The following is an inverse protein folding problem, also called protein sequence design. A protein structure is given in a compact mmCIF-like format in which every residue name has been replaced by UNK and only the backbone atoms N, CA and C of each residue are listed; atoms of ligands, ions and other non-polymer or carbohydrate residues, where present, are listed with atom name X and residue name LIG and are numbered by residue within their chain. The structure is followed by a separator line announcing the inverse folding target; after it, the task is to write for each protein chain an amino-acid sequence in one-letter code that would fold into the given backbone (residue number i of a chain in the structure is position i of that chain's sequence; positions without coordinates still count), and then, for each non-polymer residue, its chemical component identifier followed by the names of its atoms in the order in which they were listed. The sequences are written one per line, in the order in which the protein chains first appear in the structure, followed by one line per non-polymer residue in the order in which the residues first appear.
data_IF_846060099006
#
_entry.id   IF_846060099006
#
_cell.length_a   1.000
_cell.length_b   1.000
_cell.length_c   1.000
_cell.angle_alpha   90.00
_cell.angle_beta   90.00
_cell.angle_gamma   90.00
#
_symmetry.space_group_name_H-M   'P 1'
#
loop_
_entity.id
_entity.type
_entity.pdbx_description
1 polymer ?
#
# COMPACT_ATOMS: atom_id res chain seq x y z
N UNK A 1 1.03 14.52 17.96
CA UNK A 1 -0.47 14.64 17.64
C UNK A 1 -0.59 15.39 19.20
N UNK A 2 -1.58 16.52 19.09
CA UNK A 2 -2.19 17.30 20.04
C UNK A 2 -3.67 17.35 19.80
N UNK A 3 -4.65 16.63 20.31
CA UNK A 3 -5.74 16.69 20.39
C UNK A 3 -6.50 17.83 21.03
N UNK A 4 -6.95 18.72 20.60
CA UNK A 4 -7.51 20.24 20.98
C UNK A 4 -9.61 20.07 21.66
N UNK A 5 -9.89 18.80 21.17
CA UNK A 5 -11.41 18.61 21.14
C UNK A 5 -11.89 17.79 21.07
N UNK A 6 -12.68 16.34 21.66
CA UNK A 6 -13.32 15.27 21.43
C UNK A 6 -14.57 15.73 21.65
N UNK A 7 -15.42 14.91 20.68
CA UNK A 7 -16.77 14.96 21.28
C UNK A 7 -17.07 13.66 20.70
N UNK A 8 -18.62 12.99 21.62
CA UNK A 8 -19.10 11.93 21.69
C UNK A 8 -20.65 12.20 21.32
N UNK A 9 -21.01 11.60 19.90
CA UNK A 9 -22.31 11.51 19.52
C UNK A 9 -22.64 13.44 19.03
N UNK A 10 -21.50 14.59 18.83
CA UNK A 10 -21.82 15.39 18.47
C UNK A 10 -21.38 16.41 19.82
N UNK A 11 -21.59 15.72 21.31
CA UNK A 11 -21.48 16.45 22.43
C UNK A 11 -20.10 16.35 22.97
N UNK A 12 -19.83 17.78 23.46
CA UNK A 12 -18.16 17.84 23.65
C UNK A 12 -18.23 16.72 25.15
N UNK A 13 -16.67 15.97 25.14
CA UNK A 13 -16.28 14.83 26.24
C UNK A 13 -15.42 15.09 26.44
N UNK A 14 -14.87 15.09 28.09
CA UNK A 14 -13.57 15.03 28.83
C UNK A 14 -12.82 13.67 27.83
N UNK A 15 -11.72 14.38 27.90
CA UNK A 15 -10.41 13.47 27.66
C UNK A 15 -9.06 13.66 28.08
N UNK A 16 -8.19 12.19 28.14
CA UNK A 16 -6.77 12.60 28.74
C UNK A 16 -6.17 11.99 27.99
N UNK A 17 -4.81 12.94 27.68
CA UNK A 17 -3.66 11.79 26.66
C UNK A 17 -2.65 11.38 26.81
N UNK A 18 -2.23 10.39 27.15
CA UNK A 18 -1.05 9.50 27.90
C UNK A 18 -0.18 8.79 27.09
N UNK A 19 1.13 9.36 26.98
CA UNK A 19 2.18 8.35 25.75
C UNK A 19 1.12 8.24 24.30
N UNK A 20 1.24 7.14 24.04
CA UNK A 20 0.13 7.07 22.57
C UNK A 20 -0.98 6.88 22.61
N UNK A 21 -1.94 7.37 23.40
CA UNK A 21 -3.11 6.66 23.86
C UNK A 21 -3.84 8.02 23.77
N UNK A 22 -5.53 8.20 23.47
CA UNK A 22 -6.27 9.13 24.05
C UNK A 22 -7.31 8.68 24.86
N UNK A 23 -7.71 9.00 25.68
CA UNK A 23 -8.89 8.43 26.67
C UNK A 23 -9.90 9.05 26.69
N UNK A 24 -10.79 8.61 26.35
CA UNK A 24 -12.24 9.61 26.59
C UNK A 24 -13.45 8.90 27.95
N UNK A 25 -13.63 10.07 28.65
CA UNK A 25 -14.15 9.82 29.57
C UNK A 25 -15.52 9.23 29.31
N UNK A 26 -16.15 8.38 29.57
CA UNK A 26 -17.52 7.99 29.03
C UNK A 26 -18.34 8.25 29.81
N UNK A 27 -19.40 9.17 30.05
CA UNK A 27 -20.58 9.68 31.07
C UNK A 27 -21.39 8.46 31.76
N UNK A 28 -21.14 7.34 30.19
CA UNK A 28 -22.07 5.90 30.99
C UNK A 28 -21.48 5.20 29.78
N UNK A 29 -22.09 3.87 30.20
CA UNK A 29 -21.58 2.67 29.66
C UNK A 29 -22.22 2.32 28.63
N UNK A 30 -21.56 2.24 27.10
CA UNK A 30 -22.02 1.90 25.87
C UNK A 30 -22.08 0.17 25.79
N UNK A 31 -23.72 0.17 24.96
CA UNK A 31 -23.84 -1.33 25.13
C UNK A 31 -23.22 -1.93 23.70
N UNK A 32 -22.62 -3.40 24.30
CA UNK A 32 -21.91 -3.64 22.53
C UNK A 32 -22.62 -3.86 21.36
N UNK A 33 -23.60 -3.27 21.16
CA UNK A 33 -24.77 -3.24 19.82
C UNK A 33 -25.04 -1.82 19.56
N UNK A 34 -24.23 -0.79 20.45
CA UNK A 34 -24.68 0.37 20.63
C UNK A 34 -23.45 0.87 19.17
N UNK A 35 -24.03 1.91 18.42
CA UNK A 35 -23.12 2.35 17.81
C UNK A 35 -22.59 4.30 18.29
N UNK A 36 -21.41 4.22 18.37
CA UNK A 36 -20.96 5.67 18.72
C UNK A 36 -20.41 6.39 17.82
N UNK A 37 -20.53 7.90 17.65
CA UNK A 37 -19.72 8.76 16.92
C UNK A 37 -19.04 10.00 17.82
N UNK A 38 -17.39 9.58 17.38
CA UNK A 38 -16.20 10.26 18.01
C UNK A 38 -15.57 11.03 16.61
N UNK A 39 -15.32 12.70 17.36
CA UNK A 39 -15.03 12.77 16.39
C UNK A 39 -13.83 13.76 17.77
N UNK A 40 -12.48 13.37 17.06
CA UNK A 40 -11.38 14.29 17.65
C UNK A 40 -10.81 15.36 16.63
N UNK A 41 -10.76 16.32 17.18
CA UNK A 41 -10.18 18.21 16.34
C UNK A 41 -8.63 17.74 16.77
N UNK A 42 -7.78 17.81 16.28
CA UNK A 42 -6.75 17.61 16.93
C UNK A 42 -4.89 18.64 15.43
N UNK A 43 -4.09 18.99 16.25
CA UNK A 43 -3.02 19.21 15.07
C UNK A 43 -1.74 17.58 14.94
N UNK A 44 -0.94 17.30 13.86
CA UNK A 44 -0.25 16.48 14.28
C UNK A 44 0.96 17.09 12.96
N UNK A 45 2.48 16.90 13.87
CA UNK A 45 3.29 17.13 13.38
C UNK A 45 4.81 15.61 13.32
N UNK A 46 3.86 14.83 12.14
CA UNK A 46 4.39 13.60 12.26
C UNK A 46 5.78 13.24 12.21
N UNK A 47 6.66 12.62 12.75
CA UNK A 47 7.85 11.93 12.25
C UNK A 47 7.93 10.81 11.39
N UNK A 48 6.68 10.04 11.48
CA UNK A 48 6.68 8.80 10.43
C UNK A 48 5.17 9.30 10.17
N UNK A 49 4.89 8.39 8.83
CA UNK A 49 3.47 7.92 8.63
C UNK A 49 3.10 8.84 7.20
N UNK A 50 3.42 10.10 7.86
CA UNK A 50 3.19 11.31 6.62
C UNK A 50 4.78 11.96 6.61
N UNK A 51 4.72 12.45 4.91
CA UNK A 51 6.29 12.74 4.32
C UNK A 51 5.98 14.04 3.91
N UNK A 52 6.77 14.82 4.10
CA UNK A 52 6.46 16.22 3.44
C UNK A 52 7.85 16.56 2.39
N UNK A 53 8.12 16.48 0.77
CA UNK A 53 9.53 16.26 0.22
C UNK A 53 8.60 18.35 -0.29
N UNK A 54 9.91 18.87 -0.65
CA UNK A 54 9.82 20.27 -0.75
C UNK A 54 11.19 20.50 -2.00
N UNK A 55 11.82 21.32 -2.63
CA UNK A 55 13.24 21.61 -2.97
C UNK A 55 13.90 22.53 -1.70
N UNK A 56 15.12 22.32 -1.58
CA UNK A 56 15.92 22.79 -1.07
C UNK A 56 16.98 23.17 -1.40
N UNK A 57 17.98 23.97 -0.67
CA UNK A 57 19.48 24.08 -1.38
C UNK A 57 20.21 23.25 -2.29
N UNK A 58 20.58 21.64 -1.54
CA UNK A 58 21.01 21.04 -2.06
C UNK A 58 20.10 20.31 -3.60
N UNK A 59 18.82 19.90 -3.37
CA UNK A 59 18.28 19.57 -3.99
C UNK A 59 16.81 20.54 -4.93
N UNK A 60 16.99 21.58 -5.61
CA UNK A 60 16.22 22.47 -5.46
C UNK A 60 15.21 21.89 -6.74
N UNK A 61 15.60 20.81 -7.80
CA UNK A 61 14.64 20.28 -8.35
C UNK A 61 13.37 19.05 -7.71
N UNK A 62 13.58 19.22 -6.45
CA UNK A 62 12.85 18.00 -5.68
C UNK A 62 11.66 18.54 -5.98
N UNK A 63 10.38 17.91 -5.99
CA UNK A 63 8.69 18.23 -6.43
C UNK A 63 8.40 18.64 -4.74
N UNK A 64 7.52 19.66 -4.72
CA UNK A 64 6.05 19.64 -3.62
C UNK A 64 5.60 18.73 -3.48
N UNK A 65 5.42 17.80 -2.54
CA UNK A 65 4.78 16.73 -2.72
C UNK A 65 4.73 16.43 -0.61
N UNK A 66 3.14 15.63 -0.64
CA UNK A 66 2.76 15.22 1.14
C UNK A 66 2.49 13.89 0.49
N UNK A 67 3.15 12.62 0.90
CA UNK A 67 2.34 11.33 0.97
C UNK A 67 2.40 10.34 2.26
N UNK A 68 2.10 9.54 2.32
CA UNK A 68 2.33 8.54 3.32
C UNK A 68 2.69 7.16 3.41
N UNK A 69 3.14 6.31 4.18
CA UNK A 69 3.83 5.32 4.26
C UNK A 69 3.24 4.91 5.66
N UNK A 70 2.27 3.67 5.64
CA UNK A 70 1.07 3.31 6.61
C UNK A 70 2.02 2.07 7.40
N UNK A 71 2.37 1.28 6.64
CA UNK A 71 2.95 -0.37 7.13
C UNK A 71 4.74 0.31 7.94
N UNK A 72 4.84 -0.18 9.23
CA UNK A 72 3.71 -1.11 9.77
C UNK A 72 2.54 -1.01 10.53
N UNK A 73 2.68 -0.01 11.09
CA UNK A 73 1.98 0.78 12.00
C UNK A 73 1.93 1.99 12.56
N UNK A 74 2.69 3.04 11.21
CA UNK A 74 2.50 4.53 11.15
C UNK A 74 2.08 5.43 10.86
N UNK A 75 0.75 4.78 10.39
CA UNK A 75 -0.94 6.13 10.36
C UNK A 75 -0.77 6.61 11.83
N UNK A 76 -0.68 5.57 13.17
CA UNK A 76 -1.18 6.19 13.88
C UNK A 76 -0.14 7.44 14.69
N UNK A 77 0.93 7.71 13.64
CA UNK A 77 1.66 9.37 13.74
C UNK A 77 0.56 10.42 13.17
N UNK A 78 0.39 10.38 12.28
CA UNK A 78 -0.71 11.58 11.78
C UNK A 78 -2.44 11.23 12.07
N UNK A 79 -2.83 10.14 12.21
CA UNK A 79 -4.27 9.94 12.46
C UNK A 79 -4.77 9.10 14.02
N UNK A 80 -5.52 9.90 14.37
CA UNK A 80 -5.75 9.03 16.06
C UNK A 80 -6.97 7.31 15.56
N UNK A 81 -6.18 6.69 15.35
CA UNK A 81 -6.57 5.23 15.22
C UNK A 81 -6.20 3.93 15.53
N UNK A 82 -6.96 3.27 15.49
CA UNK A 82 -6.53 1.59 15.88
C UNK A 82 -5.29 1.00 14.88
N UNK A 83 -4.16 1.04 15.09
CA UNK A 83 -2.57 0.98 13.88
C UNK A 83 -2.54 -0.58 13.75
N UNK A 84 -3.06 -1.44 13.60
CA UNK A 84 -2.94 -3.10 13.57
C UNK A 84 -3.51 -3.71 12.88
N UNK A 85 -2.83 -4.97 12.16
CA UNK A 85 -3.64 -5.41 11.23
C UNK A 85 -4.90 -6.81 11.08
N UNK A 86 -5.26 -6.31 12.52
CA UNK A 86 -6.37 -7.38 12.96
C UNK A 86 -7.91 -6.66 12.49
N UNK A 87 -7.76 -5.82 12.45
CA UNK A 87 -9.29 -4.55 12.31
C UNK A 87 -9.09 -4.41 11.32
N UNK A 88 -10.46 -4.74 10.61
CA UNK A 88 -10.82 -3.72 9.29
C UNK A 88 -12.09 -2.66 9.02
N UNK A 89 -11.80 -1.76 8.63
CA UNK A 89 -12.34 -0.57 8.78
C UNK A 89 -13.29 0.25 7.64
N UNK A 90 -14.33 0.62 6.49
CA UNK A 90 -14.23 1.87 5.56
C UNK A 90 -13.58 2.93 5.94
N UNK A 91 -13.25 3.94 4.93
CA UNK A 91 -12.59 5.28 5.30
C UNK A 91 -12.79 5.88 4.29
N UNK A 92 -13.35 7.21 4.99
CA UNK A 92 -13.41 8.60 3.75
C UNK A 92 -11.92 9.05 4.26
N UNK A 93 -11.11 9.68 2.90
CA UNK A 93 -10.31 10.74 3.02
C UNK A 93 -11.07 12.23 2.69
N UNK A 94 -10.69 13.21 3.74
CA UNK A 94 -11.12 14.85 3.04
C UNK A 94 -9.85 15.39 2.91
N UNK A 95 -9.28 15.93 1.32
CA UNK A 95 -8.11 16.73 1.54
C UNK A 95 -8.43 17.90 1.19
N UNK A 96 -8.02 19.36 1.69
CA UNK A 96 -7.87 20.58 1.05
C UNK A 96 -6.55 21.36 1.20
N UNK A 97 -6.38 21.33 -0.14
CA UNK A 97 -4.52 21.77 -0.64
C UNK A 97 -5.35 23.14 -1.52
N UNK A 98 -3.92 23.47 -1.64
CA UNK A 98 -3.67 24.53 -2.73
C UNK A 98 -4.11 23.57 -4.07
N UNK A 99 -5.00 24.60 -5.23
CA UNK A 99 -5.48 24.45 -6.36
C UNK A 99 -4.75 23.78 -7.33
N UNK A 100 -3.38 24.55 -7.18
CA UNK A 100 -1.97 23.87 -7.93
C UNK A 100 -2.05 22.29 -7.65
N UNK A 101 -2.43 21.72 -6.35
CA UNK A 101 -1.83 20.32 -6.37
C UNK A 101 -3.35 19.26 -7.24
N UNK A 102 -2.73 17.95 -7.19
CA UNK A 102 -4.17 17.28 -6.80
C UNK A 102 -3.60 16.23 -5.66
N UNK A 103 -4.63 16.40 -4.97
CA UNK A 103 -4.54 15.13 -3.63
C UNK A 103 -5.63 13.78 -4.07
N UNK A 104 -4.82 12.46 -4.11
CA UNK A 104 -5.77 11.13 -4.70
C UNK A 104 -5.01 10.84 -3.51
N UNK A 105 -6.12 9.86 -3.11
CA UNK A 105 -6.38 8.88 -2.21
C UNK A 105 -7.06 7.35 -2.21
N UNK A 106 -7.09 6.43 -1.42
CA UNK A 106 -7.92 5.42 -1.80
C UNK A 106 -9.25 5.40 -2.39
N UNK A 107 -9.42 4.03 -3.16
CA UNK A 107 -11.32 4.24 -3.62
C UNK A 107 -11.86 5.39 -4.53
N UNK A 108 -12.83 5.63 -4.21
CA UNK A 108 -13.67 6.53 -5.37
C UNK A 108 -13.79 7.72 -5.05
N UNK A 109 -13.15 8.61 -5.89
CA UNK A 109 -13.43 10.06 -5.79
C UNK A 109 -15.17 10.44 -5.95
N UNK A 110 -15.20 11.13 -4.48
CA UNK A 110 -16.42 10.96 -4.23
C UNK A 110 -17.13 12.81 -4.55
N UNK A 111 -16.03 13.56 -4.23
CA UNK A 111 -16.07 14.68 -5.32
C UNK A 111 -14.94 15.63 -4.93
N UNK A 112 -14.67 16.62 -5.94
CA UNK A 112 -13.88 17.59 -6.07
C UNK A 112 -14.42 19.22 -6.02
N UNK A 113 -14.26 19.90 -5.22
CA UNK A 113 -15.13 21.30 -4.44
C UNK A 113 -13.54 22.15 -4.39
N UNK A 114 -13.78 22.96 -5.98
CA UNK A 114 -13.25 24.68 -5.59
C UNK A 114 -13.93 25.63 -4.75
N UNK A 115 -13.01 25.92 -4.01
CA UNK A 115 -13.00 27.02 -2.96
C UNK A 115 -12.63 28.18 -3.39
N UNK A 116 -13.37 29.29 -2.45
CA UNK A 116 -13.06 30.69 -2.85
C UNK A 116 -11.76 31.40 -2.39
N UNK A 117 -10.98 30.71 -1.84
CA UNK A 117 -9.77 30.85 -0.56
C UNK A 117 -8.94 30.75 -1.61
N UNK A 118 -8.45 29.70 -2.68
CA UNK A 118 -7.33 29.40 -3.79
C UNK A 118 -7.19 28.16 -3.39
N UNK A 119 -8.02 27.14 -2.43
CA UNK A 119 -7.84 25.98 -2.54
C UNK A 119 -8.57 24.90 -2.92
N UNK A 120 -8.78 23.76 -3.40
CA UNK A 120 -9.92 22.22 -3.85
C UNK A 120 -9.30 21.91 -2.37
N UNK A 121 -11.48 21.11 -2.24
CA UNK A 121 -11.03 19.85 -1.60
C UNK A 121 -11.28 18.54 -2.03
N UNK A 122 -10.95 18.00 -2.23
CA UNK A 122 -11.03 16.81 -2.69
C UNK A 122 -11.78 15.54 -1.53
N UNK A 123 -12.50 14.74 -2.03
CA UNK A 123 -13.51 14.11 -0.94
C UNK A 123 -12.96 11.99 -1.70
N UNK A 124 -12.38 11.68 -0.99
CA UNK A 124 -11.91 10.29 -1.37
C UNK A 124 -13.25 8.91 -0.31
N UNK A 125 -13.26 7.55 -0.97
CA UNK A 125 -14.33 6.81 -0.35
C UNK A 125 -13.44 5.80 -0.61
N UNK A 126 -13.12 4.65 0.49
CA UNK A 126 -12.87 3.33 0.10
C UNK A 126 -14.14 2.60 0.93
N UNK A 127 -15.01 1.94 -0.14
CA UNK A 127 -16.04 1.45 0.12
C UNK A 127 -15.67 -0.19 0.96
N UNK A 128 -14.71 -0.43 0.60
CA UNK A 128 -14.17 -2.20 1.37
C UNK A 128 -13.94 -1.93 3.07
N UNK A 129 -13.97 -2.76 3.54
CA UNK A 129 -13.29 -2.81 5.10
C UNK A 129 -11.67 -3.08 4.63
N UNK A 130 -11.28 -2.28 5.27
CA UNK A 130 -9.14 -2.13 5.09
C UNK A 130 -8.73 -2.09 6.17
N UNK A 131 -7.88 -2.50 6.75
CA UNK A 131 -6.64 -2.37 7.53
C UNK A 131 -6.51 -1.05 7.55
N UNK A 132 -5.92 -0.72 8.73
CA UNK A 132 -5.22 1.12 8.74
C UNK A 132 -4.10 1.30 8.28
N UNK A 133 -3.31 0.44 8.16
CA UNK A 133 -2.17 0.46 7.49
C UNK A 133 -1.68 0.85 6.12
N UNK A 134 -3.29 0.63 5.23
CA UNK A 134 -3.45 0.73 4.12
C UNK A 134 -4.12 2.29 3.86
N UNK A 135 -4.71 2.54 4.44
CA UNK A 135 -4.68 4.56 4.51
C UNK A 135 -3.76 5.09 3.79
N UNK A 136 -4.29 5.65 2.75
CA UNK A 136 -3.23 6.58 1.92
C UNK A 136 -3.45 8.26 1.05
N UNK A 137 -2.85 8.97 1.13
CA UNK A 137 -2.97 10.19 0.56
C UNK A 137 -1.54 10.48 -0.40
N UNK A 138 -1.72 11.04 -1.69
CA UNK A 138 -0.65 11.77 -1.94
C UNK A 138 -0.83 12.92 -2.74
N UNK A 139 -0.17 14.02 -2.55
CA UNK A 139 -0.53 15.38 -2.77
C UNK A 139 0.77 16.18 -3.29
N UNK A 140 -0.07 16.56 -4.80
CA UNK A 140 1.34 16.44 -5.70
C UNK A 140 0.67 17.32 -7.02
N UNK A 141 1.99 18.26 -7.64
CA UNK A 141 1.77 18.02 -8.67
C UNK A 141 1.70 17.08 -9.99
N UNK A 142 0.63 16.17 -10.34
CA UNK A 142 0.87 14.59 -11.23
C UNK A 142 -0.15 14.96 -12.54
N UNK A 143 0.39 14.28 -13.64
CA UNK A 143 -0.61 13.73 -14.73
C UNK A 143 -0.54 12.62 -14.78
N UNK A 144 -2.18 12.67 -14.94
CA UNK A 144 -2.58 11.64 -14.79
C UNK A 144 -2.88 10.28 -16.58
N UNK A 145 -2.34 9.26 -16.22
CA UNK A 145 -2.72 8.50 -17.96
C UNK A 145 -3.11 7.47 -17.49
N UNK A 146 -4.60 7.62 -18.17
CA UNK A 146 -5.89 6.62 -18.32
C UNK A 146 -5.38 5.00 -18.79
N UNK A 147 -6.26 4.15 -17.76
CA UNK A 147 -6.19 2.81 -18.69
C UNK A 147 -6.99 2.24 -18.18
N UNK A 148 -7.69 0.87 -18.87
CA UNK A 148 -9.41 0.02 -17.50
C UNK A 148 -8.48 -1.27 -18.31
N UNK A 149 -9.28 -2.07 -17.19
CA UNK A 149 -9.06 -3.77 -17.08
C UNK A 149 -10.95 -3.66 -17.05
N UNK A 150 -11.78 -4.49 -17.90
CA UNK A 150 -12.79 -4.84 -17.31
C UNK A 150 -13.63 -3.86 -16.98
N UNK A 151 -13.66 -2.27 -17.60
CA UNK A 151 -14.41 -1.49 -17.04
C UNK A 151 -14.28 -0.40 -15.51
N UNK A 152 -12.77 -1.32 -14.70
CA UNK A 152 -12.50 -0.61 -13.60
C UNK A 152 -11.29 0.51 -14.68
N UNK A 153 -11.75 1.41 -14.07
CA UNK A 153 -10.42 2.37 -14.62
C UNK A 153 -8.65 2.16 -13.42
N UNK A 154 -7.83 2.29 -14.24
CA UNK A 154 -6.50 1.90 -13.67
C UNK A 154 -5.65 3.30 -14.64
N UNK A 155 -5.07 3.70 -13.55
CA UNK A 155 -4.21 5.03 -13.50
C UNK A 155 -3.19 4.95 -13.14
N UNK A 156 -2.50 6.33 -14.10
CA UNK A 156 -0.97 5.93 -13.82
C UNK A 156 -0.67 7.84 -13.69
N UNK A 157 -0.15 7.93 -11.85
CA UNK A 157 0.03 9.61 -11.61
C UNK A 157 1.07 9.46 -11.73
N UNK A 158 1.78 10.62 -12.41
CA UNK A 158 3.75 10.77 -12.79
C UNK A 158 3.89 11.77 -12.95
N UNK A 159 4.76 12.10 -12.69
CA UNK A 159 5.38 13.71 -13.06
C UNK A 159 5.21 14.11 -14.76
N UNK A 160 4.94 15.76 -15.13
CA UNK A 160 4.70 16.14 -16.29
C UNK A 160 5.47 15.65 -17.17
N UNK A 161 7.08 15.76 -16.83
CA UNK A 161 8.10 14.97 -17.49
C UNK A 161 8.44 13.20 -17.81
N UNK A 162 7.82 12.53 -17.19
CA UNK A 162 7.09 11.09 -17.11
C UNK A 162 6.33 10.48 -17.74
N UNK A 163 5.38 11.65 -18.01
CA UNK A 163 4.21 10.85 -18.68
C UNK A 163 4.24 10.14 -19.88
N UNK A 164 5.23 10.40 -20.71
CA UNK A 164 5.90 9.43 -21.80
C UNK A 164 6.22 8.24 -21.40
N UNK A 165 6.64 8.14 -20.21
CA UNK A 165 7.29 7.17 -20.26
C UNK A 165 6.08 5.95 -19.27
N UNK A 166 5.35 6.37 -18.79
CA UNK A 166 4.09 5.69 -17.97
C UNK A 166 3.65 4.47 -18.53
N UNK A 167 3.22 4.43 -19.71
CA UNK A 167 3.20 3.15 -20.73
C UNK A 167 3.92 2.13 -20.53
N UNK A 168 5.42 2.54 -20.41
CA UNK A 168 6.73 1.41 -20.34
C UNK A 168 6.84 1.04 -19.61
N UNK A 169 6.72 1.72 -17.56
CA UNK A 169 7.34 1.34 -16.80
C UNK A 169 5.26 0.74 -16.33
N UNK A 170 4.10 0.85 -16.40
CA UNK A 170 2.96 0.35 -15.90
C UNK A 170 2.45 -0.32 -16.53
N UNK A 171 2.45 -0.34 -18.28
CA UNK A 171 1.46 -0.74 -19.32
C UNK A 171 1.29 -1.94 -19.42
N UNK A 172 1.95 -2.99 -18.36
CA UNK A 172 1.68 -4.43 -17.73
C UNK A 172 0.07 -4.67 -16.96
N UNK A 173 -0.05 -3.54 -16.36
CA UNK A 173 -0.70 -3.77 -15.25
C UNK A 173 -1.95 -4.50 -15.60
N UNK A 174 -2.81 -4.03 -16.70
CA UNK A 174 -3.95 -4.58 -17.36
C UNK A 174 -4.16 -6.03 -17.46
N UNK A 175 -2.57 -6.53 -17.98
CA UNK A 175 -2.52 -7.89 -18.25
C UNK A 175 -1.82 -8.41 -16.50
N UNK A 176 -1.70 -8.20 -15.96
CA UNK A 176 -1.10 -8.71 -14.42
C UNK A 176 -2.27 -8.89 -14.13
N UNK A 177 -3.87 -8.10 -13.89
CA UNK A 177 -4.98 -7.80 -13.33
C UNK A 177 -5.34 -8.99 -13.89
N UNK A 178 -5.62 -9.65 -15.30
CA UNK A 178 -6.05 -10.45 -16.24
C UNK A 178 -5.26 -11.93 -15.43
N UNK A 179 -4.08 -12.00 -15.42
CA UNK A 179 -3.24 -13.21 -14.80
C UNK A 179 -3.62 -13.28 -13.66
N UNK A 180 -3.70 -12.68 -12.25
CA UNK A 180 -4.03 -12.68 -11.19
C UNK A 180 -5.58 -13.29 -10.82
N UNK A 181 -6.74 -12.60 -11.70
CA UNK A 181 -7.84 -12.99 -11.39
C UNK A 181 -8.24 -14.55 -12.02
N UNK A 182 -7.58 -14.93 -12.89
CA UNK A 182 -7.36 -16.08 -13.57
C UNK A 182 -7.11 -17.05 -12.54
N UNK A 183 -5.83 -16.81 -12.24
CA UNK A 183 -4.91 -18.09 -11.09
C UNK A 183 -5.60 -18.11 -9.90
N UNK A 184 -5.95 -16.73 -9.19
CA UNK A 184 -6.81 -16.88 -7.97
C UNK A 184 -8.39 -17.60 -8.11
N UNK A 185 -8.81 -17.35 -9.44
CA UNK A 185 -10.01 -17.20 -8.95
C UNK A 185 -11.18 -16.05 -8.68
N UNK A 186 -10.24 -15.19 -8.41
CA UNK A 186 -11.25 -13.83 -7.83
C UNK A 186 -10.82 -12.87 -8.98
N UNK A 187 -11.61 -12.12 -9.63
CA UNK A 187 -11.55 -10.56 -10.32
C UNK A 187 -10.81 -9.56 -9.49
N UNK A 188 -10.36 -8.96 -10.43
CA UNK A 188 -9.98 -7.73 -9.12
C UNK A 188 -10.54 -6.96 -8.50
N UNK A 189 -11.08 -6.91 -7.11
CA UNK A 189 -12.03 -6.70 -6.32
C UNK A 189 -12.73 -5.04 -5.76
N UNK A 190 -11.80 -4.42 -6.31
CA UNK A 190 -12.13 -2.99 -5.84
C UNK A 190 -12.65 -2.35 -7.09
N UNK A 191 -12.69 -0.88 -6.64
CA UNK A 191 -13.22 0.10 -7.79
C UNK A 191 -12.46 0.65 -9.11
N UNK A 192 -11.60 0.85 -8.50
CA UNK A 192 -10.32 1.36 -9.10
C UNK A 192 -9.07 1.10 -8.59
N UNK A 193 -7.74 1.27 -9.98
CA UNK A 193 -6.36 0.63 -9.29
C UNK A 193 -5.68 1.79 -9.78
N UNK A 194 -5.03 2.75 -8.84
CA UNK A 194 -4.15 3.84 -9.02
C UNK A 194 -2.82 3.44 -8.88
N UNK A 195 -1.95 3.65 -9.23
CA UNK A 195 -0.39 4.13 -9.29
C UNK A 195 0.31 5.67 -9.05
N UNK A 196 0.87 5.66 -7.91
CA UNK A 196 1.46 6.86 -8.00
C UNK A 196 3.03 6.74 -7.99
N UNK A 197 3.52 7.52 -8.65
CA UNK A 197 5.20 8.01 -8.47
C UNK A 197 5.40 8.79 -6.96
N UNK A 198 6.28 8.55 -6.27
CA UNK A 198 6.75 9.95 -5.15
C UNK A 198 8.26 9.41 -4.92
N UNK A 199 8.46 10.84 -4.84
CA UNK A 199 9.90 11.16 -4.28
C UNK A 199 10.52 11.20 -3.27
N UNK A 200 11.60 10.94 -2.89
CA UNK A 200 12.41 10.12 -1.63
C UNK A 200 11.73 8.68 -0.74
N UNK A 201 10.76 8.43 -1.81
CA UNK A 201 10.29 7.09 -1.47
C UNK A 201 11.97 5.94 -0.74
N UNK A 202 11.15 5.69 0.26
CA UNK A 202 12.21 4.50 1.32
C UNK A 202 11.97 3.15 1.07
N UNK A 203 11.13 2.74 0.05
CA UNK A 203 10.91 1.29 -0.38
C UNK A 203 10.89 1.56 -2.06
N UNK A 204 10.42 0.31 -2.43
CA UNK A 204 10.06 0.22 -3.67
C UNK A 204 8.89 0.58 -3.74
N UNK A 205 8.29 0.34 -3.50
CA UNK A 205 6.14 0.24 -3.70
C UNK A 205 6.03 0.28 -2.11
N UNK A 206 4.33 0.19 -2.08
CA UNK A 206 3.93 0.20 -1.14
C UNK A 206 1.99 -0.20 -1.56
N UNK A 207 1.89 -1.18 -0.80
CA UNK A 207 0.36 -2.05 -1.67
C UNK A 207 -1.36 -1.06 -1.01
N UNK A 208 -0.65 -0.16 -0.43
CA UNK A 208 -2.30 0.72 -0.43
C UNK A 208 -3.08 0.71 -1.01
N UNK A 209 -4.02 0.12 -0.56
CA UNK A 209 -5.50 -0.50 -1.57
C UNK A 209 -6.16 0.44 -2.46
N UNK A 210 -6.24 0.01 -3.60
CA UNK A 210 -6.47 1.42 -4.36
C UNK A 210 -5.76 2.15 -5.36
N UNK A 211 -4.38 2.17 -4.07
CA UNK A 211 -3.44 3.26 -4.70
C UNK A 211 -2.28 3.19 -4.21
N UNK A 212 -1.92 2.37 -4.96
CA UNK A 212 -0.07 2.10 -4.81
C UNK A 212 1.07 3.18 -5.06
N UNK A 213 1.33 3.55 -3.36
CA UNK A 213 3.02 4.00 -4.22
C UNK A 213 4.06 3.28 -4.60
N UNK A 214 4.65 3.98 -5.61
CA UNK A 214 6.05 3.14 -6.19
C UNK A 214 7.11 4.81 -6.40
N UNK A 215 8.30 3.83 -6.12
CA UNK A 215 9.34 5.23 -5.97
C UNK A 215 9.39 5.91 -7.49
N UNK A 216 9.65 6.68 -7.55
CA UNK A 216 10.07 7.44 -8.75
C UNK A 216 11.20 6.82 -9.49
N UNK A 217 11.74 6.23 -9.13
CA UNK A 217 12.95 5.36 -9.79
C UNK A 217 12.41 4.07 -10.72
N UNK A 218 10.97 4.36 -10.46
CA UNK A 218 10.13 2.87 -10.98
C UNK A 218 10.39 3.01 -12.89
N UNK A 219 10.09 4.56 -12.92
CA UNK A 219 10.04 5.44 -14.26
C UNK A 219 11.25 5.12 -15.08
N UNK A 220 11.71 4.77 -16.17
CA UNK A 220 12.91 4.66 -16.89
C UNK A 220 12.55 4.98 -18.37
N UNK A 221 13.53 5.08 -19.09
CA UNK A 221 13.79 5.80 -20.26
C UNK A 221 13.46 4.82 -21.49
N UNK A 222 14.07 4.98 -23.14
CA UNK A 222 14.12 4.10 -23.56
C UNK A 222 15.45 3.50 -23.92
N UNK A 223 16.44 4.36 -23.32
CA UNK A 223 17.14 3.61 -23.20
C UNK A 223 17.83 2.43 -22.32
N UNK A 224 17.30 3.02 -21.16
CA UNK A 224 17.43 1.98 -19.89
C UNK A 224 16.34 0.87 -20.43
N UNK A 225 15.91 0.77 -21.07
CA UNK A 225 14.17 -0.09 -20.89
C UNK A 225 15.23 -1.77 -21.60
N UNK A 226 16.35 -1.62 -22.32
CA UNK A 226 16.78 -3.50 -22.40
C UNK A 226 17.24 -3.89 -21.07
N UNK A 227 17.71 -3.08 -20.54
CA UNK A 227 18.68 -3.62 -18.94
C UNK A 227 17.41 -3.51 -17.71
N UNK A 228 16.28 -2.50 -17.70
CA UNK A 228 15.61 -2.19 -16.68
C UNK A 228 14.20 -2.58 -16.92
N UNK A 229 13.48 -3.10 -16.00
CA UNK A 229 12.15 -3.28 -15.98
C UNK A 229 11.19 -2.95 -14.51
N UNK A 230 10.00 -2.52 -14.82
CA UNK A 230 9.53 -2.31 -13.05
C UNK A 230 8.52 -3.61 -13.12
N UNK A 231 7.80 -4.31 -14.00
CA UNK A 231 7.11 -5.24 -14.17
C UNK A 231 7.39 -5.91 -12.49
N UNK A 232 8.28 -6.14 -12.06
CA UNK A 232 8.74 -7.28 -11.11
C UNK A 232 8.08 -6.61 -9.93
N UNK A 233 8.09 -4.93 -9.56
CA UNK A 233 7.76 -4.51 -8.42
C UNK A 233 5.92 -3.91 -8.61
N UNK A 234 5.77 -3.66 -10.32
CA UNK A 234 5.00 -3.60 -9.98
C UNK A 234 3.58 -4.95 -10.05
N UNK A 235 3.96 -6.27 -10.58
CA UNK A 235 3.22 -6.82 -10.26
C UNK A 235 3.43 -7.46 -8.72
N UNK A 236 4.24 -7.01 -7.74
CA UNK A 236 4.17 -7.83 -6.60
C UNK A 236 3.45 -6.40 -5.79
N UNK A 237 3.13 -5.44 -6.09
CA UNK A 237 2.57 -4.30 -5.59
C UNK A 237 0.94 -4.61 -5.61
N UNK A 238 0.83 -5.23 -6.92
CA UNK A 238 -0.56 -5.12 -7.82
C UNK A 238 -0.96 -6.74 -6.91
N UNK A 239 -0.01 -7.79 -6.67
CA UNK A 239 -0.86 -8.93 -6.02
C UNK A 239 -1.15 -9.34 -4.90
N UNK A 240 -0.49 -8.01 -3.72
CA UNK A 240 -0.79 -7.47 -2.26
C UNK A 240 -2.49 -7.42 -2.21
N UNK A 241 -3.11 -6.55 -3.57
CA UNK A 241 -4.48 -6.24 -3.88
C UNK A 241 -5.65 -7.65 -3.33
N UNK A 242 -4.93 -9.09 -3.84
CA UNK A 242 -5.45 -10.09 -3.34
C UNK A 242 -4.66 -10.79 -1.64
N UNK A 243 -3.20 -10.78 -1.47
CA UNK A 243 -2.76 -11.52 -0.70
C UNK A 243 -2.08 -9.81 -0.29
N UNK A 244 -2.52 -9.49 1.18
CA UNK A 244 -2.24 -7.79 1.77
C UNK A 244 -3.53 -7.29 2.56
N UNK A 245 -4.40 -6.61 1.36
CA UNK A 245 -5.35 -5.98 0.89
C UNK A 245 -6.47 -6.91 1.27
N UNK A 246 -7.24 -7.79 0.81
CA UNK A 246 -8.04 -8.85 0.92
C UNK A 246 -8.06 -9.58 1.49
N UNK A 247 -7.53 -10.41 1.82
CA UNK A 247 -6.34 -11.54 2.75
C UNK A 247 -5.54 -10.51 3.36
N UNK A 248 -5.38 -10.24 4.35
CA UNK A 248 -4.91 -9.65 5.34
C UNK A 248 -4.48 -10.52 6.77
N UNK A 249 -2.65 -10.31 7.10
CA UNK A 249 -2.45 -10.95 8.11
C UNK A 249 -3.18 -10.41 8.60
N UNK A 250 -2.96 -11.65 10.59
CA UNK A 250 -3.93 -10.84 11.44
C UNK A 250 -2.75 -10.09 12.37
N UNK A 251 -2.00 -10.45 12.01
CA UNK A 251 -0.32 -10.11 13.21
C UNK A 251 0.77 -10.07 12.60
N UNK A 252 1.82 -9.16 12.50
CA UNK A 252 2.62 -9.09 11.93
C UNK A 252 3.92 -10.41 11.64
N UNK A 253 3.74 -11.20 13.06
CA UNK A 253 4.44 -12.76 12.98
C UNK A 253 4.53 -13.24 11.59
N UNK A 254 2.93 -13.45 11.01
CA UNK A 254 2.87 -13.67 9.65
C UNK A 254 2.76 -13.04 8.54
N UNK A 255 3.38 -11.88 8.36
CA UNK A 255 3.41 -11.16 7.66
C UNK A 255 4.13 -11.29 5.75
N UNK A 256 4.70 -12.79 6.07
CA UNK A 256 4.56 -13.51 5.28
C UNK A 256 4.00 -14.27 4.53
N UNK A 257 2.43 -14.13 5.04
CA UNK A 257 1.35 -14.14 4.04
C UNK A 257 1.21 -13.30 2.98
N UNK A 258 1.16 -12.00 3.71
CA UNK A 258 1.45 -10.51 2.68
C UNK A 258 2.03 -11.29 1.69
N UNK A 259 3.88 -10.77 2.08
CA UNK A 259 5.05 -10.25 0.95
C UNK A 259 4.94 -11.25 0.78
N UNK A 260 5.38 -12.84 1.43
CA UNK A 260 5.41 -14.12 0.79
C UNK A 260 4.94 -14.28 -0.92
N UNK A 261 3.02 -14.46 -0.55
CA UNK A 261 1.89 -14.47 -1.49
C UNK A 261 2.31 -13.91 -2.87
N UNK A 262 2.56 -12.14 -2.47
CA UNK A 262 2.78 -11.16 -3.44
C UNK A 262 3.78 -11.52 -4.27
N UNK A 263 5.55 -12.03 -3.68
CA UNK A 263 6.87 -12.41 -4.25
C UNK A 263 6.64 -13.21 -5.16
N UNK A 264 5.76 -14.67 -4.81
CA UNK A 264 5.57 -15.29 -5.30
C UNK A 264 4.58 -15.37 -6.56
N UNK A 265 3.61 -14.67 -6.98
CA UNK A 265 2.84 -13.89 -7.65
C UNK A 265 3.58 -13.08 -8.56
N UNK A 266 4.47 -12.63 -8.70
CA UNK A 266 5.18 -11.63 -9.10
C UNK A 266 5.92 -12.47 -10.01
N UNK A 267 6.40 -13.15 -9.25
CA UNK A 267 7.92 -14.31 -10.17
C UNK A 267 6.62 -14.92 -11.11
N UNK A 268 5.47 -15.48 -10.41
CA UNK A 268 4.73 -16.60 -11.62
C UNK A 268 4.26 -15.91 -12.68
N UNK A 269 3.91 -14.39 -11.99
CA UNK A 269 3.26 -13.84 -13.64
C UNK A 269 4.87 -13.54 -14.53
N UNK A 270 5.81 -12.99 -14.08
CA UNK A 270 6.82 -12.82 -14.67
C UNK A 270 7.50 -14.22 -15.32
N UNK A 271 6.97 -15.54 -15.30
CA UNK A 271 7.35 -16.95 -15.65
C UNK A 271 6.33 -16.87 -16.92
N UNK A 272 5.05 -16.65 -16.68
CA UNK A 272 4.08 -16.80 -17.36
C UNK A 272 4.24 -15.91 -18.48
N UNK A 273 4.75 -14.70 -18.18
CA UNK A 273 4.72 -13.46 -19.37
C UNK A 273 6.13 -13.72 -20.52
N UNK A 274 7.46 -13.82 -19.52
CA UNK A 274 8.57 -13.99 -20.04
C UNK A 274 9.07 -15.71 -20.16
N UNK A 275 8.72 -16.06 -19.95
CA UNK A 275 8.98 -17.81 -19.88
C UNK A 275 9.66 -18.82 -18.56
N UNK A 276 9.82 -19.76 -18.38
CA UNK A 276 10.30 -20.49 -17.68
C UNK A 276 11.75 -19.92 -16.84
N UNK A 277 12.80 -19.71 -17.77
CA UNK A 277 13.75 -18.77 -17.60
C UNK A 277 13.85 -18.24 -16.57
N UNK A 278 13.12 -17.16 -17.21
CA UNK A 278 12.82 -16.10 -16.41
C UNK A 278 12.31 -16.11 -14.76
N UNK A 279 11.32 -17.25 -14.90
CA UNK A 279 11.14 -17.70 -13.54
C UNK A 279 11.86 -18.53 -12.83
N UNK A 280 13.32 -18.97 -13.22
CA UNK A 280 14.37 -19.28 -12.55
C UNK A 280 15.12 -18.49 -12.55
N UNK A 281 15.54 -17.71 -13.29
CA UNK A 281 16.20 -16.46 -12.96
C UNK A 281 15.95 -15.82 -11.27
N UNK A 282 14.24 -15.78 -11.42
CA UNK A 282 14.23 -15.20 -10.03
C UNK A 282 14.32 -15.46 -8.83
N UNK A 283 13.41 -16.85 -9.28
CA UNK A 283 14.08 -18.05 -7.89
C UNK A 283 15.23 -18.01 -7.38
N UNK A 284 16.20 -18.13 -8.26
CA UNK A 284 17.37 -18.06 -7.79
C UNK A 284 18.09 -17.47 -7.35
N UNK A 285 17.40 -15.72 -7.99
CA UNK A 285 17.48 -14.49 -6.50
C UNK A 285 17.28 -14.44 -5.21
N UNK A 286 15.57 -14.99 -5.69
CA UNK A 286 15.03 -15.57 -4.00
C UNK A 286 15.65 -16.16 -2.90
N UNK A 287 16.47 -17.51 -3.49
CA UNK A 287 17.41 -18.45 -2.50
C UNK A 287 18.43 -17.58 -2.08
N UNK A 288 18.92 -17.01 -2.58
CA UNK A 288 20.28 -16.50 -2.33
C UNK A 288 19.79 -14.92 -1.61
N UNK A 289 19.03 -14.29 -1.94
CA UNK A 289 18.33 -13.20 -0.93
C UNK A 289 17.71 -13.80 0.92
N UNK A 290 17.51 -14.98 0.68
CA UNK A 290 16.61 -15.76 1.98
C UNK A 290 18.22 -16.01 2.56
N UNK A 291 18.99 -16.77 1.96
CA UNK A 291 20.36 -16.89 2.69
C UNK A 291 21.10 -15.95 3.09
N UNK A 292 21.51 -14.87 1.96
CA UNK A 292 21.49 -13.36 2.71
C UNK A 292 20.65 -12.66 3.95
N UNK A 293 19.90 -13.41 3.79
CA UNK A 293 19.21 -12.67 5.24
C UNK A 293 19.28 -13.57 6.45
N UNK A 294 19.32 -15.11 6.19
CA UNK A 294 19.84 -16.28 7.29
C UNK A 294 20.76 -15.95 8.26
N UNK A 295 21.99 -15.15 6.80
CA UNK A 295 23.18 -14.93 7.40
C UNK A 295 22.93 -14.44 8.77
N UNK A 296 22.34 -12.85 8.53
CA UNK A 296 22.43 -11.77 9.47
C UNK A 296 21.40 -12.51 10.98
N UNK A 297 20.76 -12.80 10.49
CA UNK A 297 19.48 -13.18 11.59
C UNK A 297 18.94 -14.65 11.19
N UNK A 298 19.54 -15.68 11.97
CA UNK A 298 18.59 -16.86 11.72
C UNK A 298 17.35 -17.05 12.82
N UNK A 299 16.38 -17.72 11.84
CA UNK A 299 15.05 -17.33 12.08
C UNK A 299 13.91 -18.21 11.64
N UNK A 300 12.58 -18.87 12.14
CA UNK A 300 11.58 -19.10 11.34
C UNK A 300 10.68 -18.07 10.57
N UNK A 301 10.24 -18.22 9.76
CA UNK A 301 9.54 -17.50 8.66
C UNK A 301 8.21 -17.14 9.47
N UNK A 302 7.73 -17.56 10.37
CA UNK A 302 7.38 -16.88 11.44
C UNK A 302 7.93 -16.79 12.76
N UNK A 303 7.43 -15.36 13.36
CA UNK A 303 8.13 -14.85 13.89
C UNK A 303 7.52 -13.56 15.01
N UNK A 304 7.09 -14.47 16.16
CA UNK A 304 6.37 -13.66 17.45
C UNK A 304 7.24 -13.47 18.42
N UNK A 305 8.68 -13.01 18.13
CA UNK A 305 9.62 -12.42 19.09
C UNK A 305 10.29 -11.22 18.52
N UNK A 306 10.10 -9.93 18.34
CA UNK A 306 10.39 -8.58 18.06
C UNK A 306 10.56 -7.56 18.68
N UNK A 307 11.58 -6.46 18.29
CA UNK A 307 10.96 -5.31 19.06
C UNK A 307 10.42 -4.14 18.32
N UNK A 308 10.14 -4.36 17.22
CA UNK A 308 9.23 -3.65 16.26
C UNK A 308 8.69 -4.50 14.84
N UNK A 309 7.81 -4.25 14.65
CA UNK A 309 7.10 -5.35 13.71
C UNK A 309 7.78 -5.22 12.44
N UNK A 310 8.84 -4.25 12.34
CA UNK A 310 9.39 -3.64 11.02
C UNK A 310 10.77 -4.78 11.20
N UNK A 311 11.18 -5.09 12.27
CA UNK A 311 12.30 -6.11 12.06
C UNK A 311 12.06 -7.53 11.49
N UNK A 312 10.99 -8.23 11.53
CA UNK A 312 10.13 -9.18 10.33
C UNK A 312 10.53 -8.72 8.84
N UNK A 313 10.68 -7.72 8.63
CA UNK A 313 10.55 -7.51 6.55
C UNK A 313 11.89 -7.57 6.24
N UNK A 314 12.22 -8.75 5.78
CA UNK A 314 13.50 -9.29 5.43
C UNK A 314 13.21 -10.55 4.60
N UNK A 315 13.98 -10.95 3.85
CA UNK A 315 14.12 -12.04 3.16
C UNK A 315 13.42 -13.51 4.13
N UNK A 316 13.24 -13.54 4.94
CA UNK A 316 12.27 -14.86 5.52
C UNK A 316 11.10 -14.56 5.18
N UNK A 317 10.62 -12.97 4.78
CA UNK A 317 9.18 -12.76 4.59
C UNK A 317 8.86 -12.94 3.07
N UNK A 318 9.66 -12.32 2.58
CA UNK A 318 9.98 -11.92 0.92
C UNK A 318 10.22 -13.56 0.22
N UNK A 319 11.54 -13.21 0.59
CA UNK A 319 12.16 -14.58 -0.61
C UNK A 319 11.36 -16.14 -0.03
N UNK A 320 11.75 -16.34 1.09
CA UNK A 320 11.76 -17.57 1.61
C UNK A 320 10.32 -18.22 1.56
N UNK A 321 9.24 -17.08 1.71
CA UNK A 321 7.80 -17.09 2.25
C UNK A 321 7.70 -17.36 0.43
N UNK A 322 8.05 -17.27 -0.82
CA UNK A 322 7.75 -17.20 -1.73
C UNK A 322 8.14 -18.74 -1.80
N UNK A 323 9.70 -19.12 -1.75
CA UNK A 323 10.19 -20.32 -1.77
C UNK A 323 9.16 -21.17 -1.13
N UNK A 324 8.79 -21.11 0.30
CA UNK A 324 7.85 -21.97 0.89
C UNK A 324 6.79 -22.57 -0.35
N UNK A 325 5.80 -21.30 -1.30
CA UNK A 325 4.93 -21.52 -2.04
C UNK A 325 5.37 -22.22 -3.39
N UNK A 326 6.65 -22.26 -3.48
CA UNK A 326 7.03 -22.98 -4.39
C UNK A 326 7.06 -24.59 -4.05
N UNK A 327 7.66 -24.79 -2.69
CA UNK A 327 7.95 -26.03 -2.31
C UNK A 327 6.76 -26.79 -2.29
N UNK A 328 5.38 -26.01 -2.20
CA UNK A 328 3.98 -26.43 -1.69
C UNK A 328 3.58 -26.79 -3.27
N UNK A 329 3.20 -25.88 -4.35
CA UNK A 329 3.31 -26.05 -5.66
C UNK A 329 4.11 -27.32 -5.75
N UNK A 330 5.28 -28.06 -6.07
CA UNK A 330 6.21 -28.92 -6.42
C UNK A 330 6.12 -29.98 -5.56
N UNK A 331 5.23 -30.24 -4.18
CA UNK A 331 5.05 -31.24 -3.41
C UNK A 331 3.53 -32.02 -3.93
N UNK A 332 2.55 -30.65 -4.12
CA UNK A 332 0.84 -31.05 -4.62
C UNK A 332 0.63 -31.53 -6.40
N UNK A 333 1.57 -30.95 -6.84
CA UNK A 333 1.88 -30.23 -8.37
C UNK A 333 0.40 -29.65 -8.80
N UNK A 334 0.79 -28.53 -9.89
CA UNK A 334 0.77 -27.74 -10.64
C UNK A 334 -1.68 -27.46 -10.37
N UNK A 335 -1.94 -28.75 -10.17
CA UNK A 335 -3.21 -28.96 -10.45
C UNK A 335 -3.97 -28.55 -9.23
N UNK A 336 -3.44 -29.01 -8.50
CA UNK A 336 -4.07 -29.43 -6.91
C UNK A 336 -3.25 -28.41 -5.95
N UNK A 337 -2.38 -27.02 -6.73
CA UNK A 337 -1.67 -26.17 -6.00
C UNK A 337 -2.64 -25.18 -6.60
N UNK A 338 -3.00 -24.96 -7.47
CA UNK A 338 -3.95 -23.70 -8.62
C UNK A 338 -5.27 -23.88 -7.78
N UNK A 339 -5.78 -25.34 -7.86
CA UNK A 339 -6.73 -25.75 -6.95
C UNK A 339 -6.72 -25.35 -5.63
N UNK A 340 -5.72 -24.94 -4.85
CA UNK A 340 -6.16 -25.02 -3.04
C UNK A 340 -5.74 -23.17 -3.15
N UNK A 341 -5.38 -22.44 -4.43
CA UNK A 341 -5.51 -20.69 -4.56
C UNK A 341 -6.45 -20.33 -4.92
N UNK A 342 -7.54 -21.30 -5.38
CA UNK A 342 -8.63 -20.74 -5.50
C UNK A 342 -9.93 -20.92 -4.68
N UNK A 343 -9.32 -21.34 -3.19
CA UNK A 343 -10.40 -22.02 -2.58
C UNK A 343 -10.54 -20.78 -1.34
#
# INVERSE_FOLDING_TARGET
MEIRRARLNGKDISYNQTGKKVYLKLNQAIAWEDTVKVRLDYTAHPRKGTYFISPDSTYPEKPWQAWTQGEDTDNHHWVPLYDYPNDKATFEVILTVDKKFKAISNGELVSLKENNDGTHTWHWRENYPMVAYLISYVVGEFEKVEDSYNGIPVNYWVYEENKHEALRSFGLTTDMMKYFGNVTGVEYPYEKYDQIIVDDFMFGGMENITLTHNTDRTMYDEFAAPDVSSDGLVAHELAHQWFGDMLTTRNWAHAWLNEGFATFFSRKYREHKFGIDEGEYIRYGEINGYFGSNRRWRRATVQHRFYESMDVFDGHIYAKGSLILNMLQDYLGDDAFWRFIKQ
#
